data_IF_425205650471
#
_entry.id   IF_425205650471
#
_cell.length_a   1.000
_cell.length_b   1.000
_cell.length_c   1.000
_cell.angle_alpha   90.00
_cell.angle_beta   90.00
_cell.angle_gamma   90.00
#
_symmetry.space_group_name_H-M   'P 1'
#
loop_
_entity.id
_entity.type
_entity.pdbx_description
1 polymer ?
#
# COMPACT_ATOMS: atom_id res chain seq x y z
N UNK A 1 -42.55 6.98 -28.62
CA UNK A 1 -41.91 5.45 -28.83
C UNK A 1 -40.82 5.19 -27.41
N UNK A 2 -41.57 4.06 -27.35
CA UNK A 2 -40.70 3.98 -26.00
C UNK A 2 -39.67 3.11 -25.92
N UNK A 3 -38.56 2.98 -25.29
CA UNK A 3 -37.22 2.79 -25.20
C UNK A 3 -37.05 1.73 -23.57
N UNK A 4 -37.01 0.15 -24.04
CA UNK A 4 -36.16 -0.78 -23.40
C UNK A 4 -34.85 0.12 -22.88
N UNK A 5 -33.92 -0.22 -21.84
CA UNK A 5 -33.21 0.11 -21.10
C UNK A 5 -33.07 -1.20 -20.49
N UNK A 6 -31.75 -1.39 -20.73
CA UNK A 6 -31.16 -3.69 -20.01
C UNK A 6 -30.04 -2.88 -19.59
N UNK A 7 -30.15 -2.94 -18.10
CA UNK A 7 -28.50 -2.64 -16.91
C UNK A 7 -27.64 -3.91 -17.04
N UNK A 8 -26.45 -3.65 -17.13
CA UNK A 8 -24.96 -4.78 -16.96
C UNK A 8 -24.37 -5.05 -15.82
N UNK A 9 -24.59 -3.68 -14.58
CA UNK A 9 -24.16 -3.87 -13.44
C UNK A 9 -25.01 -4.07 -12.75
N UNK A 10 -24.59 -4.18 -11.62
CA UNK A 10 -25.77 -4.57 -9.97
C UNK A 10 -25.91 -3.72 -9.29
N UNK A 11 -25.98 -3.09 -8.49
CA UNK A 11 -26.42 -2.56 -7.19
C UNK A 11 -25.48 -3.62 -6.29
N UNK A 12 -24.69 -3.40 -5.25
CA UNK A 12 -23.73 -3.84 -4.07
C UNK A 12 -24.73 -4.82 -3.38
N UNK A 13 -24.42 -5.44 -3.29
CA UNK A 13 -24.88 -6.72 -2.34
C UNK A 13 -24.78 -6.64 -0.62
N UNK A 14 -24.83 -5.97 0.53
CA UNK A 14 -24.06 -5.53 1.39
C UNK A 14 -24.90 -6.53 2.44
N UNK A 15 -25.82 -7.57 1.95
CA UNK A 15 -26.69 -8.38 3.12
C UNK A 15 -26.25 -9.66 2.78
N UNK A 16 -25.26 -11.14 3.74
CA UNK A 16 -25.14 -11.66 3.99
C UNK A 16 -25.67 -13.10 2.90
N UNK A 17 -24.80 -13.49 2.32
CA UNK A 17 -25.56 -14.60 1.21
C UNK A 17 -25.40 -15.91 2.34
N UNK A 18 -26.83 -16.49 2.70
CA UNK A 18 -27.10 -17.56 3.19
C UNK A 18 -26.50 -18.96 2.46
N UNK A 19 -25.36 -19.02 2.09
CA UNK A 19 -25.16 -20.43 1.14
C UNK A 19 -24.70 -21.21 1.86
N UNK A 20 -25.25 -22.38 1.83
CA UNK A 20 -24.71 -23.96 2.62
C UNK A 20 -23.27 -24.81 2.21
N UNK A 21 -22.40 -23.54 2.06
CA UNK A 21 -21.43 -24.49 2.05
C UNK A 21 -19.89 -23.74 2.59
N UNK A 22 -18.92 -23.81 3.18
CA UNK A 22 -17.94 -23.52 3.84
C UNK A 22 -17.84 -22.13 3.52
N UNK A 23 -18.34 -20.97 4.20
CA UNK A 23 -18.20 -19.61 4.18
C UNK A 23 -17.20 -18.97 4.38
N UNK A 24 -16.63 -18.56 3.51
CA UNK A 24 -15.35 -17.80 3.95
C UNK A 24 -16.04 -16.33 4.17
N UNK A 25 -15.85 -16.19 5.29
CA UNK A 25 -16.67 -15.04 6.15
C UNK A 25 -16.11 -14.00 5.96
N UNK A 26 -14.95 -13.60 5.32
CA UNK A 26 -13.75 -12.77 4.58
C UNK A 26 -14.51 -12.48 3.12
N UNK A 27 -14.80 -13.02 2.33
CA UNK A 27 -15.84 -12.86 1.34
C UNK A 27 -17.14 -12.80 1.07
N UNK A 28 -18.07 -11.89 2.15
CA UNK A 28 -19.66 -12.26 2.19
C UNK A 28 -19.99 -11.08 1.41
N UNK A 29 -19.43 -9.84 0.68
CA UNK A 29 -20.03 -8.90 -0.01
C UNK A 29 -19.04 -8.88 -1.41
N UNK A 30 -19.60 -8.51 -1.99
CA UNK A 30 -19.17 -8.39 -3.52
C UNK A 30 -19.87 -7.00 -4.24
N UNK A 31 -18.89 -6.14 -3.89
CA UNK A 31 -18.97 -4.78 -4.87
C UNK A 31 -18.57 -4.63 -6.06
N UNK A 32 -19.39 -4.59 -7.14
CA UNK A 32 -19.12 -4.05 -8.27
C UNK A 32 -18.83 -2.93 -8.35
N UNK A 33 -17.46 -2.65 -8.94
CA UNK A 33 -16.96 -1.60 -8.94
C UNK A 33 -17.13 -1.60 -10.87
N UNK A 34 -17.35 -0.28 -11.01
CA UNK A 34 -17.44 0.52 -12.08
C UNK A 34 -16.58 1.48 -12.29
N UNK A 35 -15.66 1.61 -13.42
CA UNK A 35 -14.64 2.32 -13.93
C UNK A 35 -15.71 3.46 -14.85
N UNK A 36 -14.82 4.89 -14.71
CA UNK A 36 -14.59 5.47 -16.20
C UNK A 36 -15.22 5.35 -17.04
N UNK A 37 -16.07 5.90 -17.73
CA UNK A 37 -16.49 5.19 -19.39
C UNK A 37 -16.99 4.01 -19.65
N UNK A 38 -17.27 3.40 -18.58
CA UNK A 38 -17.44 2.18 -18.31
C UNK A 38 -19.50 2.02 -19.15
N UNK A 39 -19.58 1.20 -20.08
CA UNK A 39 -21.14 0.51 -20.47
C UNK A 39 -21.96 0.14 -18.87
N UNK A 40 -23.05 0.65 -18.75
CA UNK A 40 -23.79 0.59 -17.61
C UNK A 40 -25.22 -0.13 -18.26
N UNK A 41 -25.72 0.16 -19.15
CA UNK A 41 -26.63 -0.23 -19.73
C UNK A 41 -27.06 0.48 -21.25
N UNK A 42 -27.84 -0.67 -22.06
CA UNK A 42 -27.92 -0.45 -23.49
C UNK A 42 -29.17 -0.17 -23.61
N UNK A 43 -29.68 1.07 -24.48
CA UNK A 43 -30.67 1.52 -24.77
C UNK A 43 -31.63 0.75 -26.29
N UNK A 44 -33.06 0.54 -26.47
CA UNK A 44 -33.19 -0.07 -27.32
C UNK A 44 -34.39 0.50 -27.62
N UNK A 45 -34.89 0.59 -28.91
CA UNK A 45 -36.17 1.21 -28.92
C UNK A 45 -37.14 0.32 -29.25
N UNK A 46 -38.37 0.19 -28.72
CA UNK A 46 -39.49 -0.63 -28.89
C UNK A 46 -40.27 -0.54 -30.40
N UNK A 47 -40.27 -1.37 -31.00
CA UNK A 47 -41.18 -1.56 -32.26
C UNK A 47 -42.94 -1.43 -30.94
N UNK A 48 -43.95 -0.97 -32.09
CA UNK A 48 -45.46 -1.64 -31.48
C UNK A 48 -45.80 -2.59 -31.72
N UNK A 49 -46.11 -3.05 -30.37
CA UNK A 49 -46.12 -4.32 -29.73
C UNK A 49 -45.49 -5.39 -29.32
N UNK A 50 -43.63 -5.13 -28.83
CA UNK A 50 -42.97 -5.83 -28.17
C UNK A 50 -43.22 -5.34 -26.60
N UNK A 51 -43.54 -6.24 -25.69
CA UNK A 51 -43.34 -6.39 -24.35
C UNK A 51 -42.46 -7.53 -24.04
N UNK A 52 -41.01 -6.73 -23.75
CA UNK A 52 -40.44 -8.46 -23.12
C UNK A 52 -40.89 -9.13 -21.83
N UNK A 53 -41.74 -10.45 -21.78
CA UNK A 53 -41.65 -10.88 -20.76
C UNK A 53 -40.27 -11.29 -19.96
N UNK A 54 -40.77 -11.50 -18.64
CA UNK A 54 -39.67 -11.39 -17.87
C UNK A 54 -38.97 -12.57 -17.60
N UNK A 55 -38.85 -13.57 -19.10
CA UNK A 55 -38.59 -14.81 -18.77
C UNK A 55 -37.31 -15.01 -20.03
N UNK A 56 -36.73 -13.91 -20.69
CA UNK A 56 -36.02 -14.33 -22.17
C UNK A 56 -34.87 -13.44 -21.30
N UNK A 57 -34.26 -12.80 -20.37
CA UNK A 57 -33.03 -12.86 -19.53
C UNK A 57 -32.96 -12.59 -18.66
N UNK A 58 -32.76 -14.63 -18.16
CA UNK A 58 -31.70 -14.69 -16.71
C UNK A 58 -30.92 -13.06 -16.24
N UNK A 59 -31.40 -12.84 -14.85
CA UNK A 59 -30.36 -11.90 -14.14
C UNK A 59 -30.12 -10.53 -15.08
N UNK A 60 -30.96 -10.28 -15.50
CA UNK A 60 -30.65 -8.88 -16.14
C UNK A 60 -32.05 -7.30 -15.67
N UNK A 61 -31.63 -6.91 -14.76
CA UNK A 61 -33.08 -5.84 -14.47
C UNK A 61 -33.10 -4.72 -16.21
N UNK A 62 -34.17 -4.54 -16.21
CA UNK A 62 -34.96 -4.03 -17.23
C UNK A 62 -35.55 -2.81 -16.76
N UNK A 63 -35.58 -1.51 -17.86
CA UNK A 63 -36.78 -0.84 -17.47
C UNK A 63 -37.39 -0.34 -19.17
N UNK A 64 -38.57 -0.23 -19.32
CA UNK A 64 -39.27 0.71 -20.42
C UNK A 64 -39.36 1.87 -19.77
N UNK A 65 -39.47 3.03 -20.31
CA UNK A 65 -39.88 4.33 -20.70
C UNK A 65 -39.67 4.88 -21.96
N UNK A 66 -40.62 5.95 -21.74
CA UNK A 66 -40.81 7.35 -22.84
C UNK A 66 -39.59 7.81 -23.52
N UNK A 67 -38.54 8.33 -22.81
CA UNK A 67 -37.40 8.82 -22.87
C UNK A 67 -36.09 8.68 -22.48
N UNK A 68 -34.98 7.88 -22.54
CA UNK A 68 -33.62 7.33 -22.17
C UNK A 68 -33.42 8.41 -20.78
N UNK A 69 -33.65 9.48 -21.47
CA UNK A 69 -33.00 11.07 -20.53
C UNK A 69 -33.44 10.44 -19.09
N UNK A 70 -34.80 10.31 -19.04
CA UNK A 70 -35.56 9.64 -17.43
C UNK A 70 -35.27 9.14 -16.38
N UNK A 71 -34.07 8.21 -16.76
CA UNK A 71 -33.38 6.96 -16.03
C UNK A 71 -31.68 7.10 -15.76
N UNK A 72 -31.52 8.51 -16.31
CA UNK A 72 -30.34 9.08 -16.06
C UNK A 72 -30.24 9.78 -14.37
N UNK A 73 -29.47 9.25 -13.84
CA UNK A 73 -29.02 9.76 -12.30
C UNK A 73 -27.81 10.50 -12.51
N UNK A 74 -27.16 11.11 -11.50
CA UNK A 74 -26.01 11.17 -11.00
C UNK A 74 -24.82 10.80 -11.86
N UNK A 75 -23.73 11.25 -12.21
CA UNK A 75 -22.43 10.16 -12.72
C UNK A 75 -23.12 9.42 -13.88
N UNK A 76 -23.66 9.71 -15.11
CA UNK A 76 -24.05 8.84 -15.63
C UNK A 76 -24.54 9.89 -16.88
N UNK A 77 -24.01 9.41 -18.36
CA UNK A 77 -24.44 9.68 -19.34
C UNK A 77 -24.35 9.40 -20.73
N UNK A 78 -25.61 9.94 -21.14
CA UNK A 78 -25.61 8.91 -23.14
C UNK A 78 -24.22 9.59 -23.52
N UNK A 79 -23.44 8.97 -24.07
CA UNK A 79 -22.42 9.75 -25.12
C UNK A 79 -22.53 10.04 -26.32
N UNK A 80 -22.62 10.81 -27.28
CA UNK A 80 -22.45 12.09 -28.04
C UNK A 80 -22.37 10.61 -29.60
N UNK A 81 -21.33 9.88 -29.20
CA UNK A 81 -21.38 9.11 -29.92
C UNK A 81 -21.60 7.67 -30.21
N UNK A 82 -22.35 7.69 -29.19
CA UNK A 82 -23.32 6.36 -29.39
C UNK A 82 -24.19 6.61 -28.63
N UNK A 83 -25.36 7.13 -28.78
CA UNK A 83 -26.50 7.17 -28.21
C UNK A 83 -27.49 6.00 -27.58
N UNK A 84 -27.31 5.25 -28.11
CA UNK A 84 -27.56 3.45 -27.49
C UNK A 84 -27.07 3.13 -26.36
N UNK A 85 -26.23 3.88 -25.72
CA UNK A 85 -25.29 3.30 -24.62
C UNK A 85 -25.14 4.39 -23.61
N UNK A 86 -25.83 3.92 -22.19
CA UNK A 86 -25.44 4.36 -20.78
C UNK A 86 -23.95 4.33 -20.60
N UNK A 87 -23.64 5.63 -19.68
CA UNK A 87 -22.33 4.90 -19.24
C UNK A 87 -22.06 6.21 -18.46
N UNK A 88 -20.97 5.46 -17.48
CA UNK A 88 -20.26 5.92 -16.02
C UNK A 88 -19.54 7.38 -16.76
N UNK A 89 -19.89 7.86 -15.59
CA UNK A 89 -18.75 9.24 -15.99
C UNK A 89 -17.79 9.70 -14.52
N UNK A 90 -17.52 8.45 -13.47
CA UNK A 90 -16.62 8.56 -12.60
C UNK A 90 -16.89 6.86 -12.31
N UNK A 91 -15.55 6.49 -10.96
CA UNK A 91 -15.61 5.49 -10.82
C UNK A 91 -16.72 5.30 -9.74
N UNK A 92 -16.96 4.05 -9.34
CA UNK A 92 -17.55 3.75 -8.45
C UNK A 92 -18.33 2.76 -8.60
N UNK A 93 -20.12 2.55 -7.61
CA UNK A 93 -20.79 1.26 -7.67
C UNK A 93 -22.03 1.64 -9.14
N UNK A 94 -22.65 1.38 -9.11
CA UNK A 94 -23.99 1.05 -9.70
C UNK A 94 -25.02 1.42 -8.44
N UNK A 95 -26.12 2.22 -8.43
CA UNK A 95 -26.73 2.08 -7.65
C UNK A 95 -28.41 2.28 -8.24
N UNK A 96 -29.62 1.76 -8.65
CA UNK A 96 -30.84 1.90 -9.32
C UNK A 96 -31.80 3.07 -7.81
N UNK A 97 -31.80 3.91 -7.74
CA UNK A 97 -32.73 4.81 -6.59
C UNK A 97 -34.01 5.68 -7.73
N UNK A 98 -35.26 5.39 -7.28
CA UNK A 98 -36.21 6.13 -7.53
C UNK A 98 -36.23 6.14 -9.35
N UNK A 99 -36.00 5.16 -10.02
CA UNK A 99 -36.03 4.69 -10.76
C UNK A 99 -34.97 5.91 -12.02
N UNK A 100 -33.81 5.89 -11.68
CA UNK A 100 -32.86 6.49 -12.38
C UNK A 100 -31.24 5.61 -12.24
N UNK A 101 -30.77 5.43 -12.63
CA UNK A 101 -29.16 4.43 -12.83
C UNK A 101 -28.00 5.81 -12.36
N UNK A 102 -27.84 5.43 -11.49
CA UNK A 102 -26.80 6.67 -10.89
C UNK A 102 -25.37 5.72 -10.46
N UNK A 103 -24.41 6.57 -10.30
CA UNK A 103 -23.03 5.92 -9.93
C UNK A 103 -22.60 7.17 -8.93
N UNK A 104 -22.26 6.12 -7.55
CA UNK A 104 -22.04 6.51 -6.14
C UNK A 104 -20.41 6.25 -6.39
N UNK A 105 -19.44 7.33 -6.30
CA UNK A 105 -17.78 7.49 -6.00
C UNK A 105 -17.84 7.04 -4.60
N UNK A 106 -18.60 6.97 -3.30
CA UNK A 106 -18.67 6.97 -2.24
C UNK A 106 -19.52 5.59 -1.26
N UNK A 107 -18.98 4.59 -0.68
CA UNK A 107 -19.03 4.07 -0.62
C UNK A 107 -19.22 4.06 1.19
N UNK A 108 -20.91 3.66 1.64
CA UNK A 108 -21.05 4.36 3.43
C UNK A 108 -21.00 2.76 3.85
N UNK A 109 -20.29 2.68 5.19
CA UNK A 109 -20.94 1.33 5.68
C UNK A 109 -21.07 2.04 7.13
N UNK A 110 -22.53 1.71 7.52
CA UNK A 110 -23.44 2.06 8.24
C UNK A 110 -22.79 0.91 9.73
N UNK A 111 -21.77 1.27 10.00
CA UNK A 111 -21.30 0.46 11.06
C UNK A 111 -19.39 -0.31 11.02
N UNK A 112 -19.25 -1.45 11.71
CA UNK A 112 -17.89 -1.53 11.80
C UNK A 112 -17.83 -2.79 10.47
N UNK A 113 -16.68 -2.66 10.20
CA UNK A 113 -16.29 -3.93 9.85
C UNK A 113 -16.04 -4.91 10.15
N UNK A 114 -16.95 -6.11 10.22
CA UNK A 114 -16.35 -7.24 10.69
C UNK A 114 -17.07 -8.64 10.08
N UNK A 115 -16.96 -9.87 10.48
CA UNK A 115 -18.22 -11.02 10.59
C UNK A 115 -18.81 -11.16 9.42
N UNK A 116 -19.85 -9.97 9.98
CA UNK A 116 -20.96 -9.53 9.14
C UNK A 116 -20.69 -8.13 7.88
N UNK A 117 -19.92 -7.97 7.80
CA UNK A 117 -19.41 -7.01 6.42
C UNK A 117 -18.22 -7.62 5.56
N UNK A 118 -17.49 -8.27 6.12
CA UNK A 118 -16.43 -9.05 5.51
C UNK A 118 -15.01 -8.06 5.13
N UNK A 119 -14.48 -8.27 4.35
CA UNK A 119 -13.43 -7.79 3.61
C UNK A 119 -14.15 -6.60 2.62
N UNK A 120 -13.58 -5.25 2.60
CA UNK A 120 -14.02 -4.22 1.88
C UNK A 120 -12.86 -4.34 0.36
N UNK A 121 -13.00 -4.07 -0.96
CA UNK A 121 -12.53 -3.50 -2.00
C UNK A 121 -13.21 -3.01 -3.10
N UNK A 122 -13.15 -1.35 -3.00
CA UNK A 122 -13.31 -0.44 -3.62
C UNK A 122 -12.83 0.34 -4.83
N UNK A 123 -13.02 0.75 -5.63
CA UNK A 123 -12.15 1.89 -6.60
C UNK A 123 -12.06 3.42 -5.90
N UNK A 124 -13.15 3.73 -5.36
CA UNK A 124 -13.50 4.83 -4.87
C UNK A 124 -13.50 5.11 -3.13
N UNK A 125 -14.01 6.13 -2.72
CA UNK A 125 -13.82 6.20 -1.34
C UNK A 125 -14.83 5.55 -0.44
N UNK A 126 -14.77 4.90 0.60
CA UNK A 126 -14.89 4.23 1.53
C UNK A 126 -15.04 5.03 2.92
N UNK A 127 -16.85 5.24 3.74
CA UNK A 127 -17.01 5.95 5.11
C UNK A 127 -17.40 4.70 5.67
N UNK A 128 -16.19 4.14 6.85
CA UNK A 128 -16.68 3.43 7.83
C UNK A 128 -17.18 4.24 9.09
N UNK A 129 -18.68 4.10 9.19
CA UNK A 129 -19.01 4.74 10.35
C UNK A 129 -18.53 4.40 11.43
N UNK A 130 -18.06 2.93 11.95
CA UNK A 130 -17.64 2.40 13.06
C UNK A 130 -16.09 2.21 13.05
N UNK A 131 -15.83 0.73 13.35
CA UNK A 131 -14.48 0.47 13.52
C UNK A 131 -13.93 -0.66 12.52
N UNK A 132 -12.58 -0.87 12.46
CA UNK A 132 -12.55 -1.86 11.37
C UNK A 132 -11.55 -2.91 12.35
N UNK A 133 -12.18 -4.06 12.28
CA UNK A 133 -12.00 -5.10 13.21
C UNK A 133 -10.64 -6.00 13.02
N UNK A 134 -9.90 -6.82 13.85
CA UNK A 134 -8.90 -7.53 13.29
C UNK A 134 -9.27 -8.72 12.71
N UNK A 135 -8.40 -9.14 11.71
CA UNK A 135 -8.41 -10.01 10.87
C UNK A 135 -9.54 -9.51 9.30
N UNK A 136 -9.50 -8.23 9.35
CA UNK A 136 -10.15 -7.66 8.30
C UNK A 136 -9.53 -6.65 6.91
N UNK A 137 -9.56 -6.32 5.99
CA UNK A 137 -9.08 -6.11 5.24
C UNK A 137 -9.63 -4.83 4.41
N UNK A 138 -9.61 -3.80 4.33
CA UNK A 138 -9.95 -2.94 3.58
C UNK A 138 -8.74 -1.94 2.44
N UNK A 139 -9.60 -1.90 1.40
CA UNK A 139 -8.59 -1.41 -0.23
C UNK A 139 -9.64 -0.88 -0.67
N UNK A 140 -8.90 0.31 -1.07
CA UNK A 140 -9.92 1.52 -1.37
C UNK A 140 -8.33 2.81 -1.88
N UNK A 141 -9.31 3.61 -2.55
CA UNK A 141 -8.49 4.76 -3.19
C UNK A 141 -8.64 6.14 -1.88
N UNK A 142 -9.19 6.12 -1.02
CA UNK A 142 -10.01 6.82 0.15
C UNK A 142 -10.23 6.06 1.33
N UNK A 143 -10.19 5.94 2.59
CA UNK A 143 -10.78 6.19 3.16
C UNK A 143 -10.97 6.50 4.87
N UNK A 144 -12.29 7.02 5.72
CA UNK A 144 -12.40 7.47 6.79
C UNK A 144 -13.32 6.65 7.50
N UNK A 145 -12.70 6.39 8.81
CA UNK A 145 -12.81 5.37 9.87
C UNK A 145 -13.31 6.63 10.93
N UNK A 146 -14.50 6.75 11.29
CA UNK A 146 -14.81 7.38 12.33
C UNK A 146 -14.49 6.66 13.70
N UNK A 147 -14.65 5.67 13.56
CA UNK A 147 -13.78 4.45 15.00
C UNK A 147 -12.68 4.41 14.76
N UNK A 148 -12.21 2.88 15.52
CA UNK A 148 -10.70 2.73 15.24
C UNK A 148 -10.14 1.74 14.19
N UNK A 149 -9.07 1.70 14.30
CA UNK A 149 -8.40 0.58 13.15
C UNK A 149 -7.68 -0.42 14.27
N UNK A 150 -7.85 -1.49 14.53
CA UNK A 150 -7.56 -2.48 15.18
C UNK A 150 -7.12 -4.17 15.06
N UNK A 151 -6.13 -4.38 14.89
CA UNK A 151 -5.21 -5.50 14.16
C UNK A 151 -5.69 -6.11 12.96
N UNK A 152 -5.83 -4.88 12.05
CA UNK A 152 -6.75 -4.77 10.32
C UNK A 152 -5.28 -4.90 9.90
N UNK A 153 -5.95 -4.98 8.36
CA UNK A 153 -5.26 -4.97 7.18
C UNK A 153 -5.95 -4.28 6.03
N UNK A 154 -4.84 -2.45 5.99
CA UNK A 154 -5.41 -1.45 5.40
C UNK A 154 -4.44 -1.01 3.98
N UNK A 155 -4.88 -0.77 2.52
CA UNK A 155 -4.27 -0.49 1.82
C UNK A 155 -5.11 0.64 1.05
N UNK A 156 -4.61 2.22 0.91
CA UNK A 156 -5.20 3.01 0.74
C UNK A 156 -4.41 4.07 -0.44
N UNK A 157 -4.66 3.96 -1.33
CA UNK A 157 -3.97 4.63 -2.80
C UNK A 157 -3.70 6.25 -2.28
N UNK A 158 -5.10 7.36 -1.86
CA UNK A 158 -4.78 8.51 -1.55
C UNK A 158 -4.55 8.78 -0.22
N UNK A 159 -5.07 9.17 0.41
CA UNK A 159 -5.49 9.74 1.74
C UNK A 159 -5.97 8.90 2.71
N UNK A 160 -5.83 8.62 4.10
CA UNK A 160 -6.83 7.86 5.39
C UNK A 160 -6.84 8.94 6.33
N UNK A 161 -7.98 8.74 6.97
CA UNK A 161 -8.65 9.44 7.53
C UNK A 161 -9.29 8.08 9.06
N UNK A 162 -8.47 8.82 10.36
CA UNK A 162 -9.34 7.78 11.60
C UNK A 162 -9.33 8.57 12.52
N UNK A 163 -10.71 8.75 12.85
CA UNK A 163 -10.69 9.89 14.01
C UNK A 163 -10.53 9.13 15.53
N UNK A 164 -10.69 7.73 15.65
CA UNK A 164 -10.12 7.16 16.63
C UNK A 164 -8.73 6.39 16.64
N UNK A 165 -7.94 5.52 17.03
CA UNK A 165 -6.32 5.51 16.76
C UNK A 165 -6.40 4.09 15.82
N UNK A 166 -4.91 4.24 15.99
CA UNK A 166 -4.64 2.75 14.66
C UNK A 166 -3.96 1.67 15.95
N UNK A 167 -4.62 0.97 16.42
CA UNK A 167 -4.03 0.01 17.10
C UNK A 167 -3.71 -1.68 16.95
N UNK A 168 -2.44 -1.89 17.16
CA UNK A 168 -2.20 -3.61 16.97
C UNK A 168 -2.08 -3.86 15.82
N UNK A 169 -2.01 -3.31 14.78
CA UNK A 169 -1.57 -3.78 13.40
C UNK A 169 -0.10 -3.71 13.02
N UNK A 170 0.62 -5.09 13.84
CA UNK A 170 1.57 -5.10 13.37
C UNK A 170 2.09 -6.00 12.34
N UNK A 171 1.20 -7.02 12.14
CA UNK A 171 1.20 -8.37 10.86
C UNK A 171 1.64 -7.87 9.55
N UNK A 172 0.49 -6.86 9.26
CA UNK A 172 -0.24 -6.45 7.88
C UNK A 172 0.04 -5.41 7.88
N UNK A 173 0.37 -4.77 9.00
CA UNK A 173 -0.09 -3.17 8.92
C UNK A 173 -0.61 -2.48 8.04
N UNK A 174 -0.82 -1.21 8.18
CA UNK A 174 -1.17 0.06 7.43
C UNK A 174 -0.80 0.94 6.38
N UNK A 175 -0.95 1.01 5.19
CA UNK A 175 -0.07 1.28 3.74
C UNK A 175 -0.95 2.64 3.29
N UNK A 176 -0.47 3.44 2.99
CA UNK A 176 -1.42 4.73 2.80
C UNK A 176 -0.47 5.15 1.65
N UNK A 177 -0.84 5.69 -0.01
CA UNK A 177 0.05 6.37 -0.87
C UNK A 177 0.17 7.82 -0.38
N UNK A 178 -0.99 8.18 0.06
CA UNK A 178 -1.12 9.76 0.85
C UNK A 178 -1.03 10.01 2.26
N UNK A 179 -1.68 11.37 2.88
CA UNK A 179 -1.76 11.34 3.76
C UNK A 179 -2.63 10.84 5.14
N UNK A 180 -1.88 10.26 6.36
CA UNK A 180 -2.43 9.97 7.17
C UNK A 180 -2.86 10.74 8.27
N UNK A 181 -3.58 11.11 8.51
CA UNK A 181 -4.50 11.60 10.19
C UNK A 181 -5.30 10.39 10.81
N UNK A 182 -4.62 10.58 12.11
CA UNK A 182 -5.34 9.22 13.00
C UNK A 182 -5.12 9.71 14.74
N UNK A 183 -5.71 9.80 15.46
CA UNK A 183 -5.43 10.46 16.75
C UNK A 183 -4.58 9.86 17.77
N UNK A 184 -4.10 8.23 17.29
CA UNK A 184 -3.47 8.20 18.41
C UNK A 184 -2.33 6.83 17.24
N UNK A 185 -1.68 6.29 17.38
CA UNK A 185 -0.94 4.95 17.21
C UNK A 185 -0.42 3.99 18.28
N UNK A 186 -0.92 2.79 18.62
CA UNK A 186 -0.73 2.06 19.42
C UNK A 186 0.01 0.20 18.38
N UNK A 187 1.25 0.16 19.17
CA UNK A 187 1.96 -1.37 18.35
C UNK A 187 1.28 -1.53 17.23
N UNK A 188 1.87 -1.13 16.20
CA UNK A 188 1.30 -0.57 14.63
C UNK A 188 2.13 -0.34 13.92
N UNK A 189 2.31 -0.94 12.68
CA UNK A 189 3.06 -0.72 11.46
C UNK A 189 2.16 -0.12 10.34
N UNK A 190 2.96 1.70 10.29
CA UNK A 190 2.17 2.16 9.69
C UNK A 190 2.94 2.66 8.50
N UNK A 191 2.40 2.75 7.10
CA UNK A 191 3.54 3.51 5.66
C UNK A 191 2.77 4.51 5.17
N UNK A 192 3.15 5.16 4.90
CA UNK A 192 2.30 6.76 4.18
C UNK A 192 3.78 7.32 3.16
N UNK A 193 3.02 7.47 1.97
CA UNK A 193 3.70 8.41 0.97
C UNK A 193 3.88 10.24 1.52
N UNK A 194 2.59 10.19 1.90
CA UNK A 194 2.57 11.85 2.36
C UNK A 194 3.01 11.85 3.79
N UNK A 195 2.58 12.97 4.27
CA UNK A 195 2.78 13.14 5.97
C UNK A 195 1.75 12.10 6.66
N UNK A 196 2.57 11.92 7.78
CA UNK A 196 1.25 11.22 9.06
C UNK A 196 1.18 12.33 10.28
N UNK A 197 -0.24 12.63 10.32
CA UNK A 197 -0.75 13.60 11.37
C UNK A 197 -1.13 12.57 12.30
N UNK A 198 -0.38 13.13 14.04
CA UNK A 198 -0.77 12.36 14.98
C UNK A 198 -1.24 12.81 15.80
N UNK A 199 -2.53 12.65 16.62
CA UNK A 199 -3.07 14.55 17.27
C UNK A 199 -2.21 13.97 19.01
N UNK A 200 -2.18 12.82 19.48
CA UNK A 200 -2.04 12.89 20.91
C UNK A 200 -0.37 11.91 21.22
N UNK A 201 -0.51 10.88 20.61
CA UNK A 201 0.71 9.77 20.84
C UNK A 201 0.79 8.74 19.78
N UNK A 202 2.10 8.58 19.46
CA UNK A 202 2.74 7.11 18.88
C UNK A 202 3.48 6.28 19.84
N UNK A 203 2.68 4.92 20.26
CA UNK A 203 3.52 4.24 21.29
C UNK A 203 3.54 2.50 20.56
N UNK A 204 4.78 2.32 20.86
CA UNK A 204 5.40 1.02 20.60
C UNK A 204 5.16 0.94 19.24
N UNK A 205 5.52 1.97 17.92
CA UNK A 205 4.96 1.36 16.85
C UNK A 205 5.77 2.04 15.65
N UNK A 206 6.22 1.49 14.41
CA UNK A 206 6.97 1.64 13.56
C UNK A 206 6.03 2.85 12.79
N UNK A 207 6.71 3.86 12.72
CA UNK A 207 5.98 4.76 11.59
C UNK A 207 6.86 4.95 10.59
N UNK A 208 6.65 5.09 9.24
CA UNK A 208 7.42 5.44 7.90
C UNK A 208 7.26 6.33 7.25
N UNK A 209 7.87 7.30 6.59
CA UNK A 209 7.40 7.94 5.67
C UNK A 209 8.03 9.13 4.69
N UNK A 210 7.45 8.95 3.28
CA UNK A 210 8.45 9.95 2.64
C UNK A 210 8.67 11.35 2.42
N UNK A 211 7.57 11.89 3.91
CA UNK A 211 7.38 13.28 4.12
C UNK A 211 7.77 13.42 5.75
N UNK A 212 7.02 14.01 6.56
CA UNK A 212 6.87 14.56 8.02
C UNK A 212 6.37 13.79 8.55
N UNK A 213 6.57 13.51 10.08
CA UNK A 213 5.68 13.34 11.10
C UNK A 213 5.23 14.66 12.30
N UNK A 214 3.83 15.03 11.93
CA UNK A 214 3.03 16.33 13.01
C UNK A 214 2.46 15.72 14.59
N UNK A 215 2.39 15.93 15.05
CA UNK A 215 1.81 15.92 15.99
C UNK A 215 0.89 17.15 16.64
N UNK A 216 -0.34 17.19 16.67
CA UNK A 216 -0.92 18.34 16.66
C UNK A 216 -1.55 18.68 17.26
N UNK A 217 -1.50 18.10 18.83
CA UNK A 217 -2.05 18.26 20.12
C UNK A 217 -1.72 17.88 21.44
N UNK A 218 -1.59 18.08 22.37
CA UNK A 218 -1.15 17.81 23.56
C UNK A 218 -1.46 16.33 23.69
N UNK A 219 -1.06 14.97 24.65
CA UNK A 219 0.48 15.45 24.51
C UNK A 219 1.98 15.70 23.61
N UNK A 220 1.45 14.85 22.83
CA UNK A 220 2.15 14.61 21.46
C UNK A 220 3.69 14.12 21.74
N UNK A 221 3.20 12.86 22.28
CA UNK A 221 4.37 11.84 22.31
C UNK A 221 4.75 10.47 21.59
N UNK A 222 6.33 10.55 21.49
CA UNK A 222 6.82 9.47 20.45
C UNK A 222 7.30 8.70 22.23
N UNK A 223 6.78 7.21 22.25
CA UNK A 223 7.19 6.22 22.82
C UNK A 223 7.49 5.14 22.42
N UNK A 224 9.09 4.63 22.37
CA UNK A 224 9.37 3.16 21.97
C UNK A 224 8.83 3.03 20.02
N UNK A 225 9.73 2.35 19.67
CA UNK A 225 9.48 2.09 18.34
C UNK A 225 10.85 2.53 17.45
N UNK A 226 10.00 3.06 16.13
CA UNK A 226 10.84 3.29 15.20
C UNK A 226 10.31 4.44 14.30
N UNK A 227 10.67 5.42 14.40
CA UNK A 227 9.96 6.51 13.07
C UNK A 227 11.27 6.65 12.08
N UNK A 228 10.98 6.76 11.38
CA UNK A 228 11.62 6.61 9.61
C UNK A 228 10.79 7.90 9.03
N UNK A 229 11.43 8.74 8.34
CA UNK A 229 10.78 10.06 7.76
C UNK A 229 11.59 10.26 6.24
N UNK A 230 11.44 11.45 5.91
CA UNK A 230 12.20 11.74 5.03
C UNK A 230 12.72 13.22 5.06
N UNK A 231 11.74 14.12 5.98
CA UNK A 231 12.02 15.20 5.71
C UNK A 231 12.18 15.40 7.41
N UNK A 232 10.85 16.18 8.58
CA UNK A 232 10.79 16.10 9.69
C UNK A 232 10.08 15.77 10.95
N UNK A 233 10.16 15.64 12.01
CA UNK A 233 9.17 15.20 13.23
C UNK A 233 9.17 16.49 13.95
N UNK A 234 7.54 16.81 14.07
CA UNK A 234 7.45 17.20 15.56
C UNK A 234 6.50 16.96 16.38
N UNK A 235 7.34 17.02 17.39
CA UNK A 235 6.92 16.35 18.36
C UNK A 235 6.88 16.93 19.70
N UNK A 236 6.33 17.17 20.88
CA UNK A 236 6.23 17.44 22.17
C UNK A 236 7.04 17.04 23.34
N UNK A 237 7.16 15.50 23.36
CA UNK A 237 7.74 15.16 24.03
C UNK A 237 8.22 13.50 23.10
N UNK A 238 10.06 13.12 23.44
CA UNK A 238 9.99 12.46 23.14
C UNK A 238 10.89 11.04 23.15
N UNK A 239 10.82 10.00 23.11
CA UNK A 239 11.25 8.98 24.53
C UNK A 239 10.90 8.75 25.76
N UNK A 240 11.09 7.95 26.23
CA UNK A 240 10.44 8.09 27.93
C UNK A 240 11.56 7.97 29.28
N UNK A 241 11.01 8.36 30.65
CA UNK A 241 11.87 8.25 31.78
C UNK A 241 12.77 6.82 31.62
N UNK A 242 12.28 5.81 31.34
CA UNK A 242 12.45 4.59 31.66
C UNK A 242 13.56 3.82 30.42
N UNK A 243 14.03 5.12 29.28
CA UNK A 243 14.85 5.15 28.55
C UNK A 243 14.30 3.76 27.46
N UNK A 244 12.64 3.47 27.61
CA UNK A 244 12.08 3.00 26.26
C UNK A 244 12.96 2.91 25.00
N UNK A 245 13.21 1.76 24.28
CA UNK A 245 13.75 2.06 22.73
C UNK A 245 13.29 2.75 21.77
N UNK A 246 14.14 4.02 21.29
CA UNK A 246 12.82 4.83 20.83
C UNK A 246 13.78 5.32 19.57
N UNK A 247 13.73 4.61 18.16
CA UNK A 247 14.97 4.98 17.32
C UNK A 247 14.05 5.87 15.84
N UNK A 248 14.83 7.09 16.09
CA UNK A 248 14.31 7.95 15.12
C UNK A 248 15.78 8.31 13.64
N UNK A 249 15.05 8.07 12.45
CA UNK A 249 15.67 8.27 11.54
C UNK A 249 15.42 9.36 10.57
N UNK A 250 15.91 9.91 9.81
CA UNK A 250 15.79 11.35 9.58
C UNK A 250 16.54 11.41 7.61
N UNK A 251 15.79 12.10 6.93
CA UNK A 251 17.02 13.09 6.01
C UNK A 251 17.18 12.59 4.83
N UNK A 252 16.66 10.89 4.62
CA UNK A 252 16.50 9.83 3.20
C UNK A 252 14.88 9.56 3.06
N UNK A 253 14.60 9.69 2.12
CA UNK A 253 13.50 8.39 2.26
C UNK A 253 13.60 7.62 2.44
N UNK A 254 12.85 6.75 3.42
CA UNK A 254 12.90 4.92 3.61
C UNK A 254 12.59 4.11 2.94
N UNK A 255 11.45 4.31 1.62
CA UNK A 255 10.99 3.57 0.77
C UNK A 255 12.41 3.47 -0.13
N UNK A 256 12.72 4.20 -0.38
CA UNK A 256 14.37 4.29 -1.14
C UNK A 256 15.19 3.69 -0.29
N UNK A 257 15.60 3.67 0.78
CA UNK A 257 16.41 2.67 1.82
C UNK A 257 15.95 1.78 1.86
N UNK A 258 14.84 0.98 1.73
CA UNK A 258 14.12 -0.10 1.75
C UNK A 258 14.14 -0.89 0.44
N UNK A 259 14.15 0.12 -0.62
CA UNK A 259 14.44 -0.63 -1.92
C UNK A 259 15.54 -0.89 -2.16
N UNK A 260 16.87 0.05 -1.56
CA UNK A 260 17.97 -0.35 -1.50
C UNK A 260 18.45 -1.28 -1.11
N UNK A 261 17.88 -1.93 0.34
CA UNK A 261 17.83 -2.96 1.26
C UNK A 261 17.97 -4.28 0.46
N UNK A 262 16.62 -4.22 -0.59
CA UNK A 262 15.90 -5.20 -0.72
C UNK A 262 17.29 -5.68 -2.55
N UNK A 263 17.43 -4.49 -2.99
CA UNK A 263 18.76 -5.08 -4.31
C UNK A 263 19.73 -5.59 -3.89
N UNK A 264 20.08 -4.91 -2.46
CA UNK A 264 21.34 -5.36 -1.96
C UNK A 264 21.06 -6.94 -1.60
N UNK A 265 19.85 -7.43 -1.25
CA UNK A 265 19.52 -8.78 -1.17
C UNK A 265 19.65 -9.83 -2.50
N UNK A 266 19.12 -8.91 -3.35
CA UNK A 266 19.29 -9.57 -4.49
C UNK A 266 20.56 -9.79 -5.11
N UNK A 267 21.49 -8.59 -5.07
CA UNK A 267 22.73 -8.88 -5.34
C UNK A 267 23.31 -9.69 -4.99
N UNK A 268 23.37 -9.60 -3.72
CA UNK A 268 24.22 -10.91 -2.44
C UNK A 268 23.74 -12.38 -3.00
N UNK A 269 22.68 -12.90 -3.28
CA UNK A 269 22.12 -14.02 -3.35
C UNK A 269 22.63 -14.32 -5.01
N UNK A 270 22.74 -13.51 -6.57
CA UNK A 270 23.10 -13.87 -7.21
C UNK A 270 24.46 -13.83 -7.03
N UNK A 271 25.67 -13.30 -6.35
CA UNK A 271 27.04 -13.60 -6.19
C UNK A 271 27.10 -14.90 -5.60
N UNK A 272 26.05 -15.40 -4.65
CA UNK A 272 26.23 -16.69 -4.33
C UNK A 272 25.93 -17.71 -4.99
N UNK A 273 24.86 -17.74 -6.19
CA UNK A 273 25.09 -18.34 -7.12
C UNK A 273 25.89 -18.60 -8.24
N UNK A 274 26.29 -17.16 -8.76
CA UNK A 274 27.67 -17.26 -9.21
C UNK A 274 28.65 -17.58 -8.85
N UNK A 275 28.98 -18.00 -7.44
CA UNK A 275 30.22 -18.51 -6.74
C UNK A 275 29.79 -20.16 -7.11
N UNK A 276 28.81 -20.46 -6.32
CA UNK A 276 28.40 -21.80 -6.74
C UNK A 276 28.71 -22.37 -8.01
N UNK A 277 28.13 -21.88 -8.82
CA UNK A 277 28.49 -22.70 -10.53
C UNK A 277 29.86 -22.28 -10.90
N UNK A 278 30.71 -21.37 -10.42
CA UNK A 278 32.34 -21.03 -11.08
C UNK A 278 32.67 -21.99 -9.97
N UNK A 279 32.69 -22.50 -8.63
CA UNK A 279 32.76 -23.54 -8.00
C UNK A 279 32.69 -25.19 -8.54
N UNK A 280 31.59 -25.35 -8.96
CA UNK A 280 31.18 -26.43 -9.99
C UNK A 280 31.35 -26.63 -11.47
N UNK A 281 31.97 -25.44 -12.24
CA UNK A 281 32.49 -25.53 -13.10
C UNK A 281 34.27 -25.75 -13.28
N UNK A 282 34.53 -25.91 -11.77
CA UNK A 282 36.40 -25.58 -11.54
C UNK A 282 36.40 -26.86 -11.02
N UNK A 283 35.37 -27.62 -10.65
CA UNK A 283 35.64 -28.96 -10.34
C UNK A 283 35.47 -30.05 -11.72
N UNK A 284 34.10 -29.65 -12.72
CA UNK A 284 34.30 -30.38 -13.62
C UNK A 284 35.66 -30.50 -14.57
N UNK A 285 36.11 -29.07 -14.12
CA UNK A 285 37.47 -28.65 -14.81
C UNK A 285 38.78 -30.05 -14.74
N UNK A 286 38.52 -30.03 -13.06
CA UNK A 286 39.53 -30.41 -12.09
C UNK A 286 39.46 -31.89 -13.01
N UNK A 287 37.83 -32.71 -13.01
CA UNK A 287 37.97 -33.95 -13.32
C UNK A 287 38.23 -34.43 -14.66
N UNK A 288 38.22 -33.61 -15.39
CA UNK A 288 38.96 -33.53 -17.05
C UNK A 288 40.38 -33.32 -17.10
N UNK A 289 41.19 -32.35 -16.35
CA UNK A 289 42.30 -32.48 -15.51
C UNK A 289 43.35 -34.13 -15.91
N UNK A 290 42.85 -34.77 -14.56
CA UNK A 290 42.88 -35.71 -13.50
C UNK A 290 42.84 -37.08 -14.45
N UNK A 291 41.85 -37.16 -15.03
CA UNK A 291 41.33 -38.57 -15.28
C UNK A 291 41.41 -39.24 -16.56
N UNK A 292 42.11 -38.52 -17.54
CA UNK A 292 42.41 -38.35 -19.14
C UNK A 292 42.81 -40.10 -19.85
N UNK A 293 42.72 -41.29 -18.61
CA UNK A 293 42.80 -42.43 -19.22
C UNK A 293 41.73 -43.97 -19.04
N UNK A 294 41.41 -43.52 -17.74
CA UNK A 294 39.87 -44.54 -17.50
C UNK A 294 38.56 -44.08 -17.34
N UNK A 295 37.98 -42.83 -18.03
CA UNK A 295 36.68 -42.74 -18.07
C UNK A 295 35.93 -43.27 -19.44
N UNK A 296 34.51 -43.84 -19.14
CA UNK A 296 33.91 -44.25 -20.37
C UNK A 296 33.49 -43.07 -21.12
N UNK A 297 33.39 -43.05 -22.38
CA UNK A 297 32.85 -42.28 -23.68
C UNK A 297 31.37 -41.71 -23.27
N UNK A 298 30.67 -42.29 -22.42
CA UNK A 298 29.76 -42.11 -22.52
C UNK A 298 29.53 -41.05 -21.11
N UNK A 299 30.46 -41.14 -19.84
CA UNK A 299 30.43 -39.94 -18.61
C UNK A 299 31.04 -38.91 -19.09
N UNK A 300 31.86 -39.10 -20.26
CA UNK A 300 32.28 -37.34 -20.87
C UNK A 300 31.49 -36.66 -21.61
N UNK A 301 30.47 -37.23 -22.39
CA UNK A 301 29.83 -36.76 -23.16
C UNK A 301 28.71 -36.58 -21.99
N UNK A 302 28.16 -36.61 -21.22
CA UNK A 302 27.52 -36.47 -19.99
C UNK A 302 27.89 -35.16 -19.35
N UNK A 303 28.67 -34.98 -19.01
CA UNK A 303 29.91 -34.32 -18.49
C UNK A 303 30.05 -32.89 -19.44
N UNK A 304 30.33 -33.18 -20.23
CA UNK A 304 30.47 -32.32 -21.46
C UNK A 304 29.22 -31.18 -21.58
N UNK A 305 27.96 -32.17 -21.44
CA UNK A 305 26.77 -31.50 -22.05
C UNK A 305 26.45 -30.57 -20.27
N UNK A 306 26.76 -31.13 -19.20
CA UNK A 306 26.65 -30.36 -18.16
C UNK A 306 27.28 -29.09 -18.05
N UNK A 307 28.88 -29.25 -18.63
CA UNK A 307 29.67 -27.37 -18.71
C UNK A 307 28.92 -27.27 -19.63
N UNK A 308 28.25 -27.71 -20.41
CA UNK A 308 27.88 -26.11 -21.52
C UNK A 308 26.62 -25.62 -21.44
N UNK A 309 25.93 -26.28 -20.48
CA UNK A 309 24.67 -26.12 -19.78
C UNK A 309 24.89 -25.13 -18.45
N UNK A 310 26.13 -25.18 -17.77
CA UNK A 310 26.46 -24.49 -16.80
C UNK A 310 27.02 -23.45 -17.33
N UNK A 311 27.69 -23.30 -18.26
CA UNK A 311 28.81 -22.16 -18.75
C UNK A 311 27.36 -21.26 -19.67
N UNK A 312 26.30 -21.51 -19.84
CA UNK A 312 25.60 -20.64 -20.43
C UNK A 312 24.98 -20.12 -19.22
N UNK A 313 24.25 -20.67 -18.62
CA UNK A 313 23.17 -19.99 -16.88
C UNK A 313 24.49 -19.38 -16.51
N UNK A 314 26.11 -19.68 -16.44
CA UNK A 314 27.11 -18.47 -15.92
C UNK A 314 26.71 -16.83 -16.86
N UNK A 315 26.84 -17.18 -18.10
CA UNK A 315 27.02 -16.60 -19.10
C UNK A 315 25.60 -15.33 -18.62
N UNK A 316 24.51 -16.24 -18.82
CA UNK A 316 22.75 -15.16 -18.05
C UNK A 316 23.18 -14.88 -16.55
N UNK A 317 23.63 -14.96 -15.60
CA UNK A 317 23.85 -14.85 -14.38
C UNK A 317 24.93 -13.74 -13.99
N UNK A 318 25.89 -13.84 -14.96
CA UNK A 318 26.81 -12.76 -14.94
C UNK A 318 26.07 -11.31 -15.70
N UNK A 319 25.46 -11.63 -16.75
CA UNK A 319 24.53 -10.45 -16.98
C UNK A 319 23.21 -9.69 -16.58
N UNK A 320 22.92 -11.07 -15.52
CA UNK A 320 21.73 -10.40 -14.49
C UNK A 320 22.90 -9.79 -13.39
N UNK A 321 23.51 -10.39 -12.90
CA UNK A 321 24.19 -9.35 -11.86
C UNK A 321 25.01 -7.90 -11.99
N UNK A 322 25.19 -7.47 -13.58
CA UNK A 322 25.48 -6.34 -14.32
C UNK A 322 24.21 -5.69 -14.17
N UNK A 323 22.96 -5.77 -14.15
CA UNK A 323 22.03 -5.45 -14.45
C UNK A 323 21.15 -5.14 -12.94
N UNK A 324 21.36 -6.24 -11.93
CA UNK A 324 21.34 -5.78 -10.89
C UNK A 324 22.07 -4.81 -9.96
N UNK A 325 23.27 -4.79 -10.05
CA UNK A 325 24.50 -3.97 -9.41
C UNK A 325 24.35 -2.76 -10.11
N UNK A 326 23.97 -2.24 -11.52
CA UNK A 326 23.74 -1.22 -11.90
C UNK A 326 22.73 -0.56 -11.40
N UNK A 327 21.52 -1.20 -10.86
CA UNK A 327 20.07 -0.39 -10.72
C UNK A 327 20.81 -0.55 -9.00
N UNK A 328 21.46 -1.02 -8.65
CA UNK A 328 21.90 -0.94 -7.20
C UNK A 328 22.66 0.35 -7.09
N UNK A 329 23.81 0.70 -8.04
CA UNK A 329 24.66 1.72 -8.22
C UNK A 329 23.45 2.79 -8.47
N UNK A 330 22.38 3.04 -8.84
CA UNK A 330 21.57 4.44 -9.06
C UNK A 330 20.70 4.53 -8.03
N UNK A 331 20.47 3.43 -7.11
CA UNK A 331 19.56 3.85 -5.59
C UNK A 331 20.53 4.39 -5.05
N UNK A 332 21.87 4.27 -4.89
CA UNK A 332 23.26 5.02 -4.28
C UNK A 332 23.16 6.63 -4.81
N UNK A 333 23.40 6.69 -5.62
CA UNK A 333 23.52 7.55 -6.34
C UNK A 333 22.16 8.81 -5.67
N UNK A 334 21.10 8.05 -5.95
CA UNK A 334 19.96 8.52 -5.59
C UNK A 334 19.31 9.19 -4.20
N UNK A 335 20.22 8.25 -3.52
CA UNK A 335 20.18 8.70 -1.75
C UNK A 335 21.58 9.44 -1.25
N UNK A 336 22.65 9.75 -2.42
CA UNK A 336 23.17 10.40 -2.07
C UNK A 336 23.16 12.02 -2.29
N UNK A 337 22.30 11.88 -3.18
CA UNK A 337 21.88 12.87 -3.93
C UNK A 337 20.44 13.67 -2.80
N UNK A 338 19.66 13.02 -2.54
CA UNK A 338 18.82 13.32 -0.98
C UNK A 338 19.84 13.65 0.25
N UNK A 339 20.64 13.40 0.32
CA UNK A 339 21.59 13.36 1.56
C UNK A 339 22.22 15.01 1.41
N UNK A 340 22.40 15.28 0.15
CA UNK A 340 22.79 16.52 -0.47
C UNK A 340 21.69 17.81 -0.07
N UNK A 341 20.70 17.63 -0.74
CA UNK A 341 19.29 18.38 -1.07
C UNK A 341 18.89 18.69 0.76
N UNK A 342 18.43 17.66 1.03
CA UNK A 342 17.69 17.76 2.26
C UNK A 342 18.47 18.18 3.67
N UNK A 343 19.17 19.59 3.40
CA UNK A 343 19.74 20.12 4.18
C UNK A 343 18.90 20.60 5.46
N UNK A 344 17.37 20.49 4.97
CA UNK A 344 16.91 21.10 6.31
C UNK A 344 15.85 20.17 7.36
N UNK A 345 16.31 19.10 7.21
CA UNK A 345 14.92 18.19 8.22
C UNK A 345 15.76 17.88 9.57
N UNK A 346 15.31 17.98 10.29
CA UNK A 346 15.19 18.14 11.91
C UNK A 346 13.95 17.21 12.64
N UNK A 347 14.76 17.17 13.65
CA UNK A 347 13.56 16.77 15.16
C UNK A 347 13.28 17.77 16.10
N UNK A 348 12.65 18.13 16.00
CA UNK A 348 11.93 19.25 17.10
C UNK A 348 11.26 18.20 18.22
N UNK A 349 11.89 18.41 19.50
CA UNK A 349 11.20 18.09 20.80
C UNK A 349 10.96 19.57 21.64
N UNK A 350 9.71 19.96 21.36
CA UNK A 350 9.18 21.35 22.03
C UNK A 350 9.13 21.04 23.83
N UNK A 351 8.83 20.45 24.31
CA UNK A 351 9.42 20.06 25.37
C UNK A 351 10.40 18.93 26.26
N UNK A 352 10.60 17.99 25.89
CA UNK A 352 11.66 17.48 26.20
C UNK A 352 12.01 15.84 25.62
N UNK A 353 13.32 15.31 25.61
CA UNK A 353 13.62 14.39 25.08
C UNK A 353 14.24 13.37 25.67
N UNK A 354 14.08 12.46 26.46
CA UNK A 354 14.41 11.53 27.23
C UNK A 354 15.64 10.48 27.09
N UNK A 355 16.67 10.22 28.09
CA UNK A 355 17.88 9.65 27.54
C UNK A 355 17.56 7.99 26.84
N UNK A 356 18.41 7.62 26.08
CA UNK A 356 18.07 6.47 25.39
C UNK A 356 17.28 6.34 23.79
N UNK A 357 17.24 7.71 23.53
CA UNK A 357 16.54 7.93 21.82
C UNK A 357 17.69 7.94 21.02
N UNK A 358 17.74 7.18 20.23
CA UNK A 358 18.63 6.92 19.29
C UNK A 358 17.96 7.88 18.11
N UNK A 359 19.65 8.96 17.41
CA UNK A 359 18.85 9.52 16.56
C UNK A 359 19.74 9.48 15.34
N UNK A 360 19.30 8.89 14.50
CA UNK A 360 20.20 9.24 12.37
C UNK A 360 19.49 10.22 12.08
N UNK A 361 20.02 11.05 11.49
CA UNK A 361 19.80 11.85 10.64
C UNK A 361 21.13 11.64 9.45
N UNK A 362 20.21 11.03 8.31
CA UNK A 362 21.06 10.82 6.96
C UNK A 362 22.11 9.83 7.74
N UNK A 363 23.70 10.24 7.22
CA UNK A 363 24.72 9.52 7.60
C UNK A 363 24.83 9.34 9.54
N UNK A 364 24.78 10.50 9.93
CA UNK A 364 25.05 10.78 11.63
C UNK A 364 24.38 9.82 12.27
N UNK A 365 24.88 9.53 13.12
CA UNK A 365 24.26 8.82 14.20
C UNK A 365 24.33 9.64 15.76
N UNK A 366 23.44 9.73 16.76
CA UNK A 366 23.60 10.03 18.20
C UNK A 366 23.09 9.29 18.76
N UNK A 367 23.44 9.13 19.52
CA UNK A 367 22.87 8.18 20.61
C UNK A 367 22.44 9.04 22.07
N UNK A 368 21.07 9.72 22.14
CA UNK A 368 20.72 11.08 23.69
C UNK A 368 20.80 10.18 24.79
N UNK A 369 21.98 10.72 25.53
CA UNK A 369 22.73 10.03 26.87
C UNK A 369 21.66 10.85 28.16
N UNK A 370 20.79 12.06 27.84
CA UNK A 370 20.54 13.47 29.07
C UNK A 370 19.25 13.98 28.22
N UNK A 371 18.54 14.14 29.66
CA UNK A 371 17.18 14.72 29.19
C UNK A 371 17.44 16.39 28.97
N UNK A 372 16.93 16.31 27.46
CA UNK A 372 17.31 17.93 26.91
C UNK A 372 15.99 18.20 26.80
N UNK A 373 15.75 19.90 27.18
CA UNK A 373 14.23 20.81 27.08
C UNK A 373 14.30 21.80 25.98
N UNK A 374 13.35 21.62 25.28
CA UNK A 374 12.64 22.56 24.13
C UNK A 374 13.98 22.75 22.99
N UNK A 375 14.92 20.95 22.68
CA UNK A 375 15.57 21.70 21.81
C UNK A 375 15.15 20.85 20.26
N UNK A 376 16.00 21.07 19.18
CA UNK A 376 15.97 20.53 17.82
C UNK A 376 17.11 19.72 17.52
N UNK A 377 17.44 18.82 16.86
CA UNK A 377 18.58 18.32 16.31
C UNK A 377 18.39 17.78 14.91
N UNK A 378 19.73 18.47 14.32
CA UNK A 378 19.97 18.60 12.86
C UNK A 378 21.79 18.19 12.61
N UNK A 379 21.62 17.89 11.09
CA UNK A 379 23.12 18.09 10.94
C UNK A 379 23.92 18.54 10.06
N UNK A 380 25.04 19.08 11.08
CA UNK A 380 25.65 20.09 10.22
C UNK A 380 27.16 19.48 10.18
N UNK A 381 27.93 19.66 8.58
CA UNK A 381 29.00 18.94 8.51
C UNK A 381 29.57 17.79 9.14
N UNK A 382 27.89 16.37 8.97
CA UNK A 382 28.22 15.14 8.97
C UNK A 382 28.34 14.79 11.00
N UNK A 383 28.16 16.08 11.75
CA UNK A 383 27.87 15.51 12.96
C UNK A 383 26.62 16.06 13.49
N UNK A 384 25.81 15.61 14.07
CA UNK A 384 24.10 16.07 14.62
C UNK A 384 24.98 16.83 15.97
N UNK A 385 24.13 17.83 15.87
CA UNK A 385 23.97 18.95 16.58
C UNK A 385 22.41 19.30 17.66
N UNK A 386 22.27 20.10 18.38
CA UNK A 386 21.09 20.70 18.96
C UNK A 386 21.35 21.81 18.97
N UNK A 387 20.01 22.25 18.75
CA UNK A 387 19.82 24.04 18.70
C UNK A 387 18.57 23.81 19.53
N UNK A 388 18.37 25.44 20.15
CA UNK A 388 16.76 25.07 21.18
C UNK A 388 15.50 25.85 20.06
N UNK A 389 14.36 25.25 20.48
CA UNK A 389 13.51 25.48 20.09
C UNK A 389 12.50 26.37 20.26
#
# INVERSE_FOLDING_TARGET
MSYQITLYSQSPRLDPVQDSQQIDYHEQHFIENVVDRQVLARIKPLSENYFPESSEVENQQFFVVEDPIELLGENVTIPEEDPQIIVSTTNGYVKVENNRIEVHDTLIIDGDVNFKTGNLTFIGKIIVRGSVFSGFSVKAKQLIVEGSIEGAHIEIDEDLIVRGGIIACQEKGVYCGGTILTKYVENSRIQAGGNIFIEKSALHSQLTTANSIIFLHEPGVIVGGSCQVKNSIYAKIVGAKWATATRISLGVDPFLLQEKDKQEEYVRKTQKDLQSLQDRLEEIHLFFEQEHEQVSRKETEELQEEQELLQAKLLYLNELALVEQKKLNTLEDAIALEQEINANCRLYAFDTIFPGVEINIKASNLKNDSIHKSVFYYEENQEIKTGKT
#
